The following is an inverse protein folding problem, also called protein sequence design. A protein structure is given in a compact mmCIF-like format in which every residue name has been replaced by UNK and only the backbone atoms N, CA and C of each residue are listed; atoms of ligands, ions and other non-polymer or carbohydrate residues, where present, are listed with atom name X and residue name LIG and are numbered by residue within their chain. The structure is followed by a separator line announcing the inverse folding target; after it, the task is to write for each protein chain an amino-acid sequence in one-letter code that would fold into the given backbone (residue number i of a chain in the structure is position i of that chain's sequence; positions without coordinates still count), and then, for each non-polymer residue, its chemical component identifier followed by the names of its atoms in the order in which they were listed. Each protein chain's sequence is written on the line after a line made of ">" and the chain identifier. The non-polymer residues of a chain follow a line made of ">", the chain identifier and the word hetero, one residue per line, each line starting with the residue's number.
data_IF_426013659343
#
_entry.id   IF_426013659343
#
_cell.length_a   1.000
_cell.length_b   1.000
_cell.length_c   1.000
_cell.angle_alpha   90.00
_cell.angle_beta   90.00
_cell.angle_gamma   90.00
#
_symmetry.space_group_name_H-M   'P 1'
#
loop_
_entity.id
_entity.type
_entity.pdbx_description
1 polymer ?
#
# COMPACT_ATOMS: atom_id res chain seq x y z
N UNK A 1 -4.81 13.00 16.28
CA UNK A 1 -4.65 12.28 15.22
C UNK A 1 -3.04 11.26 15.94
N UNK A 2 -3.37 10.17 16.07
CA UNK A 2 -1.80 9.69 16.29
C UNK A 2 -1.82 8.35 15.02
N UNK A 3 -0.21 8.35 14.54
CA UNK A 3 -0.33 7.06 13.67
C UNK A 3 1.04 6.76 14.11
N UNK A 4 1.49 5.56 14.00
CA UNK A 4 2.51 4.75 14.11
C UNK A 4 3.83 5.53 13.26
N UNK A 5 3.70 5.75 12.26
CA UNK A 5 4.74 6.84 11.15
C UNK A 5 4.71 7.88 11.37
N UNK A 6 3.35 8.36 12.15
CA UNK A 6 3.14 10.13 12.27
C UNK A 6 2.82 10.73 10.89
N UNK A 7 2.48 10.04 9.86
CA UNK A 7 2.76 10.46 8.27
C UNK A 7 1.04 10.44 7.89
N UNK A 8 0.46 11.12 6.71
CA UNK A 8 -1.31 10.55 6.01
C UNK A 8 -0.91 10.67 4.97
N UNK A 9 -1.74 9.36 3.90
CA UNK A 9 -1.43 9.23 3.04
C UNK A 9 -1.49 10.52 2.40
N UNK A 10 -1.02 10.51 1.25
CA UNK A 10 -0.96 11.34 -0.34
C UNK A 10 -2.33 11.56 -0.87
N UNK A 11 -2.22 12.73 -1.17
CA UNK A 11 -3.53 13.58 -1.97
C UNK A 11 -3.22 13.39 -3.64
N UNK A 12 -4.78 12.85 -4.32
CA UNK A 12 -4.59 12.67 -5.46
C UNK A 12 -6.03 13.05 -6.21
N UNK A 13 -5.70 14.16 -7.39
CA UNK A 13 -6.64 14.56 -8.08
C UNK A 13 -7.82 13.74 -8.89
N UNK A 14 -7.42 12.46 -9.16
CA UNK A 14 -8.06 11.28 -9.76
C UNK A 14 -7.09 10.26 -9.75
N UNK A 15 -7.84 8.68 -9.86
CA UNK A 15 -6.84 7.40 -9.39
C UNK A 15 -7.45 7.52 -11.40
N UNK A 16 -6.30 7.76 -12.00
CA UNK A 16 -6.17 7.65 -13.70
C UNK A 16 -5.70 5.70 -13.74
N UNK A 17 -7.18 5.21 -13.83
CA UNK A 17 -7.13 3.71 -14.16
C UNK A 17 -6.37 3.71 -15.24
N UNK A 18 -5.83 4.39 -16.40
CA UNK A 18 -5.42 4.62 -17.80
C UNK A 18 -3.87 5.27 -17.25
N UNK A 19 -3.52 4.90 -16.34
CA UNK A 19 -1.45 5.34 -16.68
C UNK A 19 -1.73 5.05 -17.68
N UNK A 20 -0.51 5.90 -18.69
CA UNK A 20 0.03 6.28 -19.82
C UNK A 20 0.59 4.75 -19.90
N UNK A 21 0.68 3.64 -21.12
CA UNK A 21 1.15 2.65 -21.48
C UNK A 21 2.66 2.59 -21.51
N UNK A 22 3.28 3.38 -21.16
CA UNK A 22 4.85 4.15 -20.78
C UNK A 22 5.65 3.33 -20.30
N UNK A 23 5.17 2.74 -19.41
CA UNK A 23 5.85 1.30 -19.00
C UNK A 23 5.94 0.13 -19.21
N UNK A 24 6.56 -0.09 -20.23
CA UNK A 24 7.15 -1.81 -20.59
C UNK A 24 7.09 -2.67 -19.98
N UNK A 25 6.08 -4.00 -19.83
CA UNK A 25 6.66 -5.10 -18.94
C UNK A 25 8.43 -5.57 -18.98
N UNK A 26 8.90 -5.60 -19.77
CA UNK A 26 10.28 -5.80 -19.95
C UNK A 26 11.60 -4.84 -19.06
N UNK A 27 11.42 -3.70 -19.06
CA UNK A 27 11.82 -2.59 -18.76
C UNK A 27 11.65 -2.85 -17.51
N UNK A 28 10.99 -3.09 -17.08
CA UNK A 28 10.33 -3.21 -15.49
C UNK A 28 10.79 -4.40 -14.56
N UNK A 29 10.43 -5.26 -15.73
CA UNK A 29 11.50 -6.69 -14.97
C UNK A 29 13.08 -6.78 -14.93
N UNK A 30 13.46 -5.80 -15.99
CA UNK A 30 14.85 -5.50 -16.13
C UNK A 30 15.39 -4.87 -15.07
N UNK A 31 14.69 -3.92 -14.12
CA UNK A 31 14.96 -3.44 -12.82
C UNK A 31 14.71 -3.71 -11.63
N UNK A 32 14.39 -4.63 -11.74
CA UNK A 32 13.36 -5.27 -10.74
C UNK A 32 14.32 -6.55 -10.07
N UNK A 33 15.70 -6.63 -9.96
CA UNK A 33 17.00 -7.41 -9.48
C UNK A 33 17.09 -6.99 -8.40
N UNK A 34 16.78 -5.63 -7.86
CA UNK A 34 17.39 -5.04 -6.65
C UNK A 34 16.35 -4.14 -5.95
N UNK A 35 16.43 -3.59 -5.19
CA UNK A 35 15.22 -2.17 -4.34
C UNK A 35 16.15 -1.29 -5.03
N UNK A 36 17.33 -1.65 -4.67
CA UNK A 36 18.11 0.09 -5.27
C UNK A 36 18.37 0.38 -6.87
N UNK A 37 18.09 -0.64 -7.59
CA UNK A 37 17.71 -0.42 -8.89
C UNK A 37 16.48 -0.07 -9.45
N UNK A 38 15.72 -0.73 -8.54
CA UNK A 38 14.30 -0.44 -8.94
C UNK A 38 14.09 1.32 -8.18
N UNK A 39 14.76 1.58 -7.26
CA UNK A 39 14.05 3.52 -7.28
C UNK A 39 15.20 3.91 -8.08
N UNK A 40 15.85 3.29 -8.75
CA UNK A 40 16.65 4.39 -9.36
C UNK A 40 15.71 4.24 -10.52
N UNK A 41 15.30 3.34 -11.46
CA UNK A 41 14.53 3.34 -12.66
C UNK A 41 13.15 4.32 -12.09
N UNK A 42 12.69 4.02 -11.17
CA UNK A 42 11.10 4.71 -10.43
C UNK A 42 11.47 6.31 -10.57
N UNK A 43 12.49 6.95 -10.18
CA UNK A 43 12.90 7.87 -9.69
C UNK A 43 13.18 8.73 -11.35
N UNK A 44 14.01 7.73 -12.17
CA UNK A 44 14.10 8.21 -13.41
C UNK A 44 13.20 7.86 -14.48
N UNK A 45 11.99 7.61 -14.31
CA UNK A 45 10.52 7.51 -15.03
C UNK A 45 9.92 8.23 -14.69
N UNK A 46 9.84 8.73 -13.61
CA UNK A 46 9.35 10.11 -12.87
C UNK A 46 9.34 10.99 -12.91
N UNK A 47 11.26 11.30 -12.79
CA UNK A 47 11.44 12.56 -13.66
C UNK A 47 10.86 12.59 -15.08
N UNK A 48 10.98 11.73 -16.09
CA UNK A 48 10.72 11.70 -17.40
C UNK A 48 9.00 12.42 -17.50
N UNK A 49 8.65 11.94 -16.56
CA UNK A 49 7.15 12.32 -16.66
C UNK A 49 6.39 13.84 -16.23
N UNK A 50 7.81 14.35 -15.94
CA UNK A 50 7.43 15.59 -14.89
C UNK A 50 7.88 15.49 -14.09
N UNK A 51 8.05 14.75 -12.95
CA UNK A 51 7.66 15.17 -11.89
C UNK A 51 9.28 14.86 -11.19
N UNK A 52 9.85 16.00 -11.37
CA UNK A 52 10.95 16.64 -11.14
C UNK A 52 10.78 16.62 -9.27
N UNK A 53 11.49 15.89 -8.29
CA UNK A 53 11.83 16.38 -7.28
C UNK A 53 12.60 17.80 -7.00
N UNK A 54 13.10 18.03 -8.17
CA UNK A 54 13.77 19.33 -8.03
C UNK A 54 13.19 20.51 -8.16
N UNK A 55 11.93 20.13 -9.39
CA UNK A 55 10.26 21.64 -9.03
C UNK A 55 9.90 21.77 -7.65
N UNK A 56 10.09 20.74 -6.59
CA UNK A 56 10.09 21.20 -5.11
C UNK A 56 11.75 21.82 -4.49
N UNK A 57 11.69 22.73 -5.20
CA UNK A 57 13.74 23.51 -4.57
C UNK A 57 13.66 23.15 -2.82
N UNK A 58 12.32 22.85 -2.39
CA UNK A 58 12.52 22.40 -0.92
C UNK A 58 12.73 20.73 -0.55
N UNK A 59 13.45 20.65 0.20
CA UNK A 59 13.39 18.77 0.53
C UNK A 59 12.15 18.39 1.56
N UNK A 60 11.62 17.77 0.54
CA UNK A 60 10.27 17.42 1.08
C UNK A 60 10.29 17.13 2.81
N UNK A 61 9.19 17.71 3.51
CA UNK A 61 9.01 17.71 4.48
C UNK A 61 8.82 16.32 5.16
N UNK A 62 9.68 16.60 6.67
CA UNK A 62 9.89 15.30 7.32
C UNK A 62 8.55 15.29 8.02
N UNK A 63 7.86 16.26 8.34
CA UNK A 63 6.54 16.41 9.18
C UNK A 63 5.52 15.75 8.46
N UNK A 64 4.88 15.16 8.64
CA UNK A 64 3.48 14.35 8.38
C UNK A 64 2.46 15.40 7.99
N UNK A 65 1.49 16.47 8.51
CA UNK A 65 1.31 17.25 8.36
C UNK A 65 1.95 18.41 7.09
N UNK A 66 2.82 19.09 7.18
CA UNK A 66 3.35 19.86 6.27
C UNK A 66 3.48 19.06 4.69
N UNK A 67 3.82 17.57 5.08
CA UNK A 67 3.98 17.11 3.69
C UNK A 67 2.64 16.48 3.00
N UNK A 68 1.93 16.58 3.77
CA UNK A 68 0.21 16.44 3.90
C UNK A 68 -0.42 17.94 3.03
N UNK A 69 0.17 18.86 2.94
CA UNK A 69 -0.18 19.92 2.61
C UNK A 69 0.06 20.33 1.62
N UNK A 70 1.61 19.63 1.47
CA UNK A 70 2.11 20.42 0.07
C UNK A 70 1.52 18.64 -1.36
N UNK A 71 1.22 18.22 -0.66
CA UNK A 71 0.63 16.99 -1.16
C UNK A 71 -0.99 17.11 -1.93
N UNK A 72 -1.35 17.99 -1.00
CA UNK A 72 -2.74 18.46 -1.19
C UNK A 72 -2.54 19.91 -2.51
N UNK A 73 -1.42 20.88 -2.16
CA UNK A 73 -1.34 21.91 -2.89
C UNK A 73 -1.19 21.44 -4.21
N UNK A 74 -0.61 20.32 -4.76
CA UNK A 74 -0.29 19.60 -6.03
C UNK A 74 -0.80 19.06 -6.54
N UNK A 75 -1.82 18.56 -5.82
CA UNK A 75 -3.42 18.05 -6.16
C UNK A 75 -3.80 19.02 -6.79
N UNK A 76 -4.46 20.11 -6.12
CA UNK A 76 -5.51 21.08 -6.04
C UNK A 76 -4.59 22.04 -7.67
N UNK A 77 -3.72 21.99 -8.03
CA UNK A 77 -3.03 22.43 -9.10
C UNK A 77 -2.88 21.54 -10.16
N UNK A 78 -2.99 20.21 -9.99
CA UNK A 78 -3.06 19.34 -11.31
C UNK A 78 -2.17 18.71 -11.28
N UNK A 79 -0.75 19.05 -10.67
CA UNK A 79 0.69 18.59 -10.60
C UNK A 79 1.01 17.56 -9.62
N UNK A 80 0.35 16.24 -9.54
CA UNK A 80 0.22 15.39 -9.04
C UNK A 80 0.63 13.93 -9.89
N UNK A 81 1.84 13.98 -10.21
CA UNK A 81 2.46 13.53 -11.27
C UNK A 81 2.60 11.83 -10.75
N UNK A 82 2.81 11.58 -9.66
CA UNK A 82 3.01 10.38 -9.05
C UNK A 82 1.64 9.22 -9.83
N UNK A 83 0.42 9.92 -9.67
CA UNK A 83 -1.20 9.35 -9.96
C UNK A 83 -1.09 8.62 -11.45
N UNK A 84 0.27 8.78 -12.21
CA UNK A 84 0.41 8.79 -13.54
C UNK A 84 0.63 7.50 -13.82
N UNK A 85 1.57 7.25 -12.78
CA UNK A 85 2.76 5.93 -12.66
C UNK A 85 2.57 4.53 -11.54
N UNK A 86 1.58 5.06 -10.15
CA UNK A 86 1.94 4.31 -9.16
C UNK A 86 0.47 3.20 -9.53
N UNK A 87 -0.31 3.00 -10.52
CA UNK A 87 -1.59 2.15 -10.46
C UNK A 87 -1.07 1.24 -11.57
N UNK A 88 0.14 2.11 -13.07
CA UNK A 88 0.84 0.73 -13.32
C UNK A 88 2.31 0.40 -13.04
N UNK A 89 2.79 0.76 -12.30
CA UNK A 89 4.25 0.03 -11.11
C UNK A 89 3.08 -1.56 -10.37
N UNK A 90 1.71 -0.92 -9.65
CA UNK A 90 1.36 -2.06 -8.90
C UNK A 90 1.04 -2.96 -10.37
N UNK A 91 -0.03 -2.37 -11.12
CA UNK A 91 -0.32 -3.45 -11.97
C UNK A 91 0.94 -4.76 -12.62
N UNK A 92 2.43 -3.76 -12.82
CA UNK A 92 3.49 -4.72 -13.27
C UNK A 92 4.18 -5.03 -12.49
N UNK A 93 4.20 -5.13 -10.89
CA UNK A 93 4.94 -5.98 -9.84
C UNK A 93 3.58 -6.94 -9.63
N UNK A 94 2.32 -7.10 -9.71
CA UNK A 94 1.59 -7.90 -9.37
C UNK A 94 2.19 -9.34 -10.79
N UNK A 95 2.09 -8.75 -11.77
CA UNK A 95 2.42 -9.31 -12.85
C UNK A 95 4.08 -9.84 -13.08
N UNK A 96 4.77 -9.23 -12.78
CA UNK A 96 6.14 -9.60 -12.68
C UNK A 96 6.87 -10.27 -11.70
N UNK A 97 6.68 -9.73 -10.57
CA UNK A 97 7.15 -10.17 -9.38
C UNK A 97 6.49 -11.46 -8.50
N UNK A 98 5.47 -11.57 -9.02
CA UNK A 98 4.56 -12.81 -8.51
C UNK A 98 5.71 -14.48 -8.41
N UNK A 99 6.43 -14.28 -9.72
CA UNK A 99 7.18 -15.26 -10.21
C UNK A 99 8.54 -15.19 -9.25
N UNK A 100 8.73 -14.29 -9.09
CA UNK A 100 10.12 -14.62 -8.16
C UNK A 100 10.13 -14.93 -7.14
N UNK A 101 11.46 -15.70 -6.54
CA UNK A 101 12.06 -16.34 -5.40
C UNK A 101 11.78 -15.23 -4.30
N UNK A 102 10.74 -16.03 -3.64
CA UNK A 102 10.47 -15.37 -2.27
C UNK A 102 11.28 -14.67 -1.55
N UNK A 103 12.70 -14.52 -1.35
CA UNK A 103 13.53 -13.69 -0.45
C UNK A 103 12.97 -12.63 -1.32
N UNK A 104 13.32 -12.41 -2.44
CA UNK A 104 13.79 -11.25 -3.12
C UNK A 104 12.17 -10.47 -3.50
N UNK A 105 11.41 -11.18 -3.97
CA UNK A 105 10.07 -10.91 -3.85
C UNK A 105 9.48 -9.98 -2.84
N UNK A 106 9.89 -10.35 -1.62
CA UNK A 106 9.40 -9.81 -0.44
C UNK A 106 10.41 -8.51 -0.26
N UNK A 107 11.72 -8.60 -0.81
CA UNK A 107 12.60 -7.36 -0.50
C UNK A 107 12.19 -6.55 -1.36
N UNK A 108 11.61 -6.42 -2.51
CA UNK A 108 11.38 -5.51 -3.59
C UNK A 108 10.31 -4.61 -2.82
N UNK A 109 9.07 -5.90 -2.11
CA UNK A 109 7.77 -5.12 -1.77
C UNK A 109 8.01 -4.22 -0.13
N UNK A 110 8.71 -4.74 0.11
CA UNK A 110 9.41 -4.12 1.41
C UNK A 110 10.08 -3.13 0.92
N UNK A 111 10.67 -2.89 0.01
CA UNK A 111 11.61 -1.60 -0.35
C UNK A 111 11.10 -0.17 -0.82
N UNK A 112 9.49 -0.84 -1.35
CA UNK A 112 8.66 0.15 -1.67
C UNK A 112 7.73 0.22 -1.28
N UNK A 113 7.44 -0.40 -0.02
CA UNK A 113 5.95 -0.14 0.74
C UNK A 113 5.96 1.34 0.93
N UNK A 114 6.55 2.27 1.35
CA UNK A 114 6.02 3.49 1.96
C UNK A 114 5.82 3.92 0.47
N UNK A 115 6.12 3.91 -0.74
CA UNK A 115 5.33 4.56 -1.53
C UNK A 115 4.00 4.31 -2.63
N UNK A 116 4.02 2.70 -2.10
CA UNK A 116 3.02 1.83 -2.45
C UNK A 116 1.55 2.51 -1.43
N UNK A 117 1.84 2.39 -0.02
CA UNK A 117 1.01 3.02 1.01
C UNK A 117 0.81 4.25 0.69
N UNK A 118 1.50 4.73 0.83
CA UNK A 118 1.43 6.70 0.67
C UNK A 118 0.39 7.19 -0.74
N UNK A 119 0.96 6.40 -1.48
CA UNK A 119 -0.23 6.77 -2.49
C UNK A 119 -1.13 6.02 -3.14
N UNK A 120 -1.18 4.49 -3.16
CA UNK A 120 -2.23 4.03 -3.71
C UNK A 120 -3.80 4.11 -2.42
N UNK A 121 -3.28 4.57 -1.41
CA UNK A 121 -4.28 4.62 -0.41
C UNK A 121 -4.97 6.69 -0.34
N UNK A 122 -3.48 7.41 -1.05
CA UNK A 122 -4.23 8.42 -1.89
C UNK A 122 -5.18 9.38 -1.51
N UNK A 123 -5.88 10.07 -1.07
CA UNK A 123 -7.32 10.99 -0.40
C UNK A 123 -7.29 11.44 -1.76
N UNK A 124 -8.94 11.61 -2.73
CA UNK A 124 -9.14 12.17 -3.42
C UNK A 124 -9.08 14.09 -2.60
N UNK A 125 -8.65 15.26 -3.59
CA UNK A 125 -8.11 16.12 -3.70
C UNK A 125 -9.88 16.46 -2.48
N UNK A 126 -11.07 16.58 -3.03
CA UNK A 126 -11.88 17.01 -2.55
C UNK A 126 -12.55 16.07 -1.13
N UNK A 127 -11.84 14.89 -1.09
CA UNK A 127 -11.92 14.82 0.61
C UNK A 127 -10.69 15.31 1.12
N UNK A 128 -9.55 15.36 0.91
CA UNK A 128 -8.38 15.86 1.65
C UNK A 128 -8.82 17.77 2.42
N UNK A 129 -9.86 18.18 1.22
CA UNK A 129 -10.07 19.80 1.93
C UNK A 129 -10.71 19.73 3.25
N UNK A 130 -10.83 19.28 3.69
CA UNK A 130 -12.04 19.35 5.00
C UNK A 130 -10.21 19.11 6.47
N UNK A 131 -9.49 17.90 5.86
CA UNK A 131 -8.36 17.77 6.41
C UNK A 131 -7.44 19.41 6.43
N UNK A 132 -7.42 19.58 5.26
CA UNK A 132 -6.39 20.93 5.03
C UNK A 132 -7.20 22.20 6.22
N UNK A 133 -8.16 22.81 5.95
CA UNK A 133 -8.76 23.63 6.65
C UNK A 133 -8.93 23.14 8.29
N UNK A 134 -8.61 21.59 8.49
CA UNK A 134 -8.39 21.63 9.85
C UNK A 134 -7.35 21.65 10.69
N UNK A 135 -6.27 21.49 9.79
CA UNK A 135 -4.82 21.50 10.12
C UNK A 135 -4.35 23.04 10.14
N UNK A 136 -4.89 24.13 9.18
CA UNK A 136 -4.97 25.24 9.05
C UNK A 136 -5.65 25.93 10.11
N UNK A 137 -6.73 26.24 10.45
CA UNK A 137 -7.33 26.16 11.59
C UNK A 137 -6.73 25.73 13.06
N UNK A 138 -5.66 25.40 13.05
CA UNK A 138 -5.43 24.54 14.67
C UNK A 138 -6.27 23.52 15.39
N UNK A 139 -7.37 23.24 14.50
CA UNK A 139 -8.30 22.11 15.16
C UNK A 139 -8.19 20.58 15.09
N UNK A 140 -6.97 20.35 14.01
CA UNK A 140 -6.18 19.06 13.91
C UNK A 140 -4.72 19.05 14.12
N UNK A 141 -4.64 18.11 15.02
CA UNK A 141 -3.11 17.51 15.39
C UNK A 141 -2.80 16.13 14.71
N UNK A 142 -1.38 16.21 14.37
CA UNK A 142 -1.05 14.58 13.79
C UNK A 142 0.19 14.46 14.91
N UNK A 143 -0.14 13.44 15.26
CA UNK A 143 1.62 12.97 16.07
C UNK A 143 1.69 12.09 15.73
N UNK A 144 3.37 11.15 15.77
CA UNK A 144 3.54 9.87 15.79
C UNK A 144 3.58 9.08 16.98
N UNK A 145 2.85 7.94 16.92
CA UNK A 145 2.23 7.38 18.60
C UNK A 145 1.12 6.15 17.73
N UNK A 146 1.45 5.30 18.59
CA UNK A 146 0.51 3.52 18.58
C UNK A 146 -0.59 4.05 19.07
N UNK A 147 -0.79 5.29 19.77
CA UNK A 147 -2.23 5.63 20.60
C UNK A 147 -2.69 5.00 21.61
N UNK A 148 -1.64 3.39 22.28
CA UNK A 148 -1.72 3.35 23.84
C UNK A 148 -2.44 4.70 24.96
N UNK A 149 -3.12 4.08 25.31
CA UNK A 149 -3.79 4.95 26.45
C UNK A 149 -5.06 3.84 27.32
N UNK A 150 -4.88 4.48 28.57
CA UNK A 150 -5.47 4.27 29.67
C UNK A 150 -6.82 4.96 29.55
N UNK A 151 -8.03 3.80 30.23
CA UNK A 151 -8.79 4.73 30.34
C UNK A 151 -9.30 5.49 31.45
N UNK A 152 -9.44 6.62 31.95
CA UNK A 152 -9.34 7.11 32.74
C UNK A 152 -11.08 7.94 33.18
N UNK A 153 -12.16 7.27 33.40
CA UNK A 153 -13.34 7.25 34.23
C UNK A 153 -14.14 7.65 33.10
N UNK A 154 -14.03 9.28 32.23
CA UNK A 154 -14.93 10.00 30.87
C UNK A 154 -13.99 10.32 30.08
N UNK A 155 -12.05 9.79 29.86
CA UNK A 155 -11.68 10.13 28.85
C UNK A 155 -10.95 8.84 28.54
N UNK A 156 -10.08 9.44 27.49
CA UNK A 156 -8.60 8.27 27.36
C UNK A 156 -7.73 9.07 27.36
N UNK A 157 -6.59 8.85 28.22
CA UNK A 157 -5.52 9.36 28.06
C UNK A 157 -3.91 8.85 26.86
N UNK A 158 -4.24 9.36 25.50
CA UNK A 158 -2.82 8.96 24.58
C UNK A 158 -1.74 9.43 24.89
N UNK A 159 -1.00 8.63 25.15
CA UNK A 159 0.79 8.66 24.40
C UNK A 159 1.10 8.78 23.29
N UNK A 160 1.72 10.07 23.01
CA UNK A 160 2.50 9.88 21.55
C UNK A 160 4.01 9.28 21.60
N UNK A 161 4.80 9.09 20.54
CA UNK A 161 6.31 8.69 20.44
C UNK A 161 6.90 9.63 21.49
N UNK A 162 6.57 11.15 21.34
CA UNK A 162 7.56 11.89 21.99
C UNK A 162 7.03 11.60 23.59
N UNK A 163 6.25 11.20 24.02
CA UNK A 163 6.04 11.05 25.19
C UNK A 163 4.68 11.91 25.91
N UNK A 164 4.55 12.80 24.61
CA UNK A 164 3.30 13.96 24.97
C UNK A 164 2.08 13.15 25.34
N UNK A 165 1.52 13.94 26.34
CA UNK A 165 -0.08 13.14 26.81
C UNK A 165 -1.20 14.25 26.28
N UNK A 166 -2.37 13.38 25.24
CA UNK A 166 -3.30 13.83 24.64
C UNK A 166 -4.38 13.18 25.53
N UNK A 167 -5.72 13.85 25.78
CA UNK A 167 -6.47 13.81 26.36
C UNK A 167 -7.64 13.84 25.51
N UNK A 168 -8.37 12.89 25.69
CA UNK A 168 -9.37 12.80 24.39
C UNK A 168 -11.04 12.29 25.20
N UNK A 169 -12.21 12.21 24.96
CA UNK A 169 -13.91 11.92 25.39
C UNK A 169 -13.82 10.71 24.29
N UNK A 170 -13.49 10.55 23.32
CA UNK A 170 -13.97 9.26 22.48
C UNK A 170 -12.29 9.42 21.24
N UNK A 171 -12.41 8.12 21.19
CA UNK A 171 -11.32 7.27 20.19
C UNK A 171 -11.92 6.62 19.12
N UNK A 172 -11.68 7.06 18.11
CA UNK A 172 -12.16 6.17 16.67
C UNK A 172 -10.84 5.41 15.99
N UNK A 173 -10.86 4.11 16.14
CA UNK A 173 -9.89 3.07 15.74
C UNK A 173 -9.77 3.02 13.89
N UNK A 174 -9.04 3.53 13.50
CA UNK A 174 -8.77 3.40 11.77
C UNK A 174 -7.46 2.75 11.62
N UNK A 175 -7.25 1.05 12.71
CA UNK A 175 -5.78 1.15 12.32
C UNK A 175 -5.59 -0.02 10.94
N UNK A 176 -7.04 -0.27 10.47
CA UNK A 176 -7.21 -1.53 9.15
C UNK A 176 -7.74 -2.85 9.95
N UNK A 177 -7.45 -3.39 9.12
CA UNK A 177 -8.17 -5.33 8.85
C UNK A 177 -6.91 -5.91 9.39
N UNK A 178 -6.56 -6.95 10.21
CA UNK A 178 -5.91 -7.87 10.45
C UNK A 178 -6.24 -8.85 9.24
N UNK A 179 -5.63 -9.55 8.46
CA UNK A 179 -5.51 -10.88 7.37
C UNK A 179 -5.27 -12.13 8.31
N UNK A 180 -6.00 -12.57 8.45
CA UNK A 180 -5.67 -13.68 9.59
C UNK A 180 -4.90 -15.09 8.82
N UNK A 181 -4.92 -14.70 7.56
CA UNK A 181 -3.98 -15.69 6.39
C UNK A 181 -5.04 -16.90 6.67
N UNK A 182 -4.57 -18.16 5.44
CA UNK A 182 -4.68 -19.60 5.71
C UNK A 182 -3.81 -20.10 6.65
N UNK A 183 -4.08 -21.16 7.44
CA UNK A 183 -3.26 -22.35 7.98
C UNK A 183 -3.11 -23.95 7.49
N UNK A 184 -2.32 -24.20 7.22
CA UNK A 184 -2.39 -25.80 6.91
C UNK A 184 -1.58 -26.24 8.61
N UNK A 185 -3.10 -27.45 8.67
CA UNK A 185 -2.80 -28.07 10.00
C UNK A 185 -3.33 -29.87 9.88
N UNK A 186 -2.49 -30.37 9.95
CA UNK A 186 -2.44 -31.48 9.17
C UNK A 186 -2.61 -31.86 7.63
N UNK A 187 -3.53 -32.30 7.24
CA UNK A 187 -4.18 -32.58 5.96
C UNK A 187 -5.09 -31.70 5.61
N UNK A 188 -5.32 -30.55 6.06
CA UNK A 188 -6.39 -29.45 5.94
C UNK A 188 -5.80 -28.07 6.17
N UNK A 189 -6.84 -27.37 5.39
CA UNK A 189 -6.69 -26.22 5.13
C UNK A 189 -7.61 -25.17 5.84
N UNK A 190 -7.53 -24.24 7.23
CA UNK A 190 -8.58 -23.70 7.59
C UNK A 190 -8.36 -21.95 7.50
N UNK A 191 -9.25 -21.20 7.25
CA UNK A 191 -9.01 -19.66 7.55
C UNK A 191 -8.73 -20.01 9.26
N UNK A 192 -7.70 -19.10 9.71
CA UNK A 192 -7.57 -19.17 11.19
C UNK A 192 -6.87 -17.53 11.56
N UNK A 193 -6.85 -17.34 12.37
CA UNK A 193 -6.03 -16.25 13.52
C UNK A 193 -4.87 -17.07 13.64
N UNK A 194 -3.93 -16.90 13.68
CA UNK A 194 -2.19 -17.51 13.47
C UNK A 194 -1.91 -17.52 14.96
N UNK A 195 -2.24 -18.90 15.24
CA UNK A 195 -2.09 -19.61 16.40
C UNK A 195 -0.23 -19.52 16.83
N UNK A 196 0.07 -19.22 18.07
CA UNK A 196 1.46 -19.21 17.90
C UNK A 196 2.22 -20.54 17.65
N UNK A 197 2.82 -20.63 16.90
CA UNK A 197 3.46 -21.84 16.18
C UNK A 197 2.45 -22.29 14.61
N UNK A 198 1.77 -21.72 14.30
CA UNK A 198 1.17 -22.07 12.93
C UNK A 198 1.81 -21.63 12.12
N UNK A 199 2.30 -22.09 10.53
CA UNK A 199 2.60 -21.45 9.34
C UNK A 199 1.96 -20.76 8.79
N UNK A 200 1.51 -19.72 8.08
CA UNK A 200 0.71 -19.07 6.97
C UNK A 200 1.18 -19.90 5.93
N UNK A 201 0.00 -20.51 5.50
CA UNK A 201 0.43 -21.42 4.17
C UNK A 201 0.13 -20.31 3.33
N UNK A 202 1.27 -20.61 2.41
CA UNK A 202 1.66 -19.54 0.96
C UNK A 202 1.47 -20.38 -0.07
N UNK A 203 0.40 -20.26 -1.10
CA UNK A 203 0.53 -21.09 -2.07
C UNK A 203 2.02 -20.82 -3.26
N UNK A 204 1.72 -21.85 -4.14
CA UNK A 204 2.79 -21.93 -5.41
C UNK A 204 2.37 -20.33 -6.41
N UNK A 205 2.99 -19.23 -6.37
CA UNK A 205 2.08 -18.60 -7.54
C UNK A 205 2.43 -18.97 -9.07
N UNK A 206 1.26 -18.22 -9.29
CA UNK A 206 0.91 -19.11 -10.89
C UNK A 206 1.39 -17.96 -11.79
N UNK A 207 2.43 -18.80 -12.52
CA UNK A 207 2.93 -17.88 -13.53
C UNK A 207 1.79 -16.89 -14.86
N UNK A 208 2.45 -15.52 -14.68
CA UNK A 208 1.30 -14.27 -15.24
C UNK A 208 -0.14 -14.12 -14.42
N UNK A 209 -0.52 -14.94 -12.96
CA UNK A 209 -1.63 -15.05 -12.31
C UNK A 209 -1.54 -14.07 -11.69
N UNK A 210 -1.07 -12.42 -12.06
CA UNK A 210 -0.95 -10.92 -11.28
C UNK A 210 -1.04 -11.17 -9.47
N UNK A 211 -0.39 -12.40 -9.31
CA UNK A 211 -0.13 -12.46 -7.93
C UNK A 211 -0.79 -13.52 -7.34
N UNK A 212 -1.96 -14.26 -7.73
CA UNK A 212 -3.05 -15.37 -7.54
C UNK A 212 -2.04 -16.59 -7.59
N UNK A 213 -1.96 -17.34 -6.05
CA UNK A 213 -1.55 -18.44 -6.07
C UNK A 213 -2.35 -19.68 -5.88
N UNK A 214 -1.85 -20.64 -6.08
CA UNK A 214 -2.50 -22.07 -6.01
C UNK A 214 -1.33 -22.51 -5.36
N UNK A 215 -2.71 -24.10 -4.47
CA UNK A 215 -2.11 -25.24 -3.80
C UNK A 215 -2.72 -26.37 -3.65
N UNK A 216 -1.80 -27.33 -3.99
CA UNK A 216 -2.80 -28.52 -4.65
C UNK A 216 -3.27 -28.02 -6.05
N UNK A 217 -4.08 -29.15 -6.80
CA UNK A 217 -4.66 -28.89 -7.65
C UNK A 217 -6.45 -28.25 -7.30
N UNK A 218 -6.74 -27.89 -6.53
CA UNK A 218 -7.77 -27.59 -6.25
C UNK A 218 -8.31 -26.38 -5.48
N UNK A 219 -7.43 -25.17 -4.96
CA UNK A 219 -7.18 -24.12 -4.10
C UNK A 219 -6.54 -23.01 -4.68
N UNK A 220 -7.20 -22.38 -4.59
CA UNK A 220 -6.73 -20.76 -5.23
C UNK A 220 -6.88 -20.08 -4.37
N UNK A 221 -5.94 -19.00 -4.01
CA UNK A 221 -5.77 -18.15 -3.35
C UNK A 221 -5.88 -16.54 -3.90
N UNK A 222 -6.78 -15.84 -4.05
CA UNK A 222 -6.81 -14.07 -4.70
C UNK A 222 -7.11 -13.23 -3.25
N UNK A 223 -6.75 -11.90 -3.60
CA UNK A 223 -7.30 -10.92 -2.74
C UNK A 223 -5.84 -10.46 -1.68
N UNK A 224 -6.33 -10.88 -0.19
CA UNK A 224 -5.87 -10.80 1.23
C UNK A 224 -5.37 -12.06 1.18
N UNK A 225 -5.32 -13.48 0.73
CA UNK A 225 -5.05 -14.57 0.66
C UNK A 225 -3.86 -14.45 -0.11
N UNK A 226 -3.91 -13.94 -1.12
CA UNK A 226 -2.36 -14.21 -1.84
C UNK A 226 -1.54 -12.83 -1.86
N UNK A 227 -1.66 -11.55 -0.57
CA UNK A 227 -0.69 -10.81 -0.24
C UNK A 227 1.04 -11.28 -0.32
N UNK A 228 1.15 -12.58 0.36
CA UNK A 228 2.84 -13.51 0.07
C UNK A 228 3.09 -13.11 -1.15
N UNK A 229 2.57 -13.23 -2.53
CA UNK A 229 2.46 -13.44 -3.64
C UNK A 229 2.02 -12.25 -4.84
N UNK A 230 1.73 -10.96 -3.82
CA UNK A 230 0.96 -9.97 -4.45
C UNK A 230 1.35 -8.55 -4.05
N UNK A 231 1.50 -7.39 -4.91
CA UNK A 231 1.90 -5.73 -4.40
C UNK A 231 0.88 -5.25 -3.20
N UNK A 232 0.04 -5.47 -3.75
CA UNK A 232 -1.45 -4.92 -3.44
C UNK A 232 -2.34 -5.59 -3.47
N UNK A 233 -2.60 -6.36 -2.71
CA UNK A 233 -3.42 -7.42 -2.08
C UNK A 233 -4.80 -6.96 -2.50
N UNK A 234 -5.48 -5.92 -1.71
CA UNK A 234 -6.72 -5.32 -1.67
C UNK A 234 -7.04 -3.98 -2.78
N UNK A 235 -6.09 -4.10 -3.70
CA UNK A 235 -6.33 -3.14 -4.82
C UNK A 235 -7.47 -3.64 -5.86
N UNK A 236 -8.76 -3.00 -6.01
CA UNK A 236 -9.74 -3.63 -6.68
C UNK A 236 -9.18 -4.16 -8.62
N UNK A 237 -8.38 -3.25 -8.68
CA UNK A 237 -8.11 -4.20 -10.02
C UNK A 237 -7.39 -5.88 -10.42
N UNK A 238 -6.26 -5.50 -8.93
CA UNK A 238 -6.13 -6.58 -8.70
C UNK A 238 -6.84 -7.85 -8.28
N UNK A 239 -7.87 -7.75 -7.72
CA UNK A 239 -9.10 -8.40 -7.58
C UNK A 239 -9.60 -9.00 -8.76
N UNK A 240 -10.32 -8.13 -9.32
CA UNK A 240 -10.51 -7.97 -11.07
C UNK A 240 -9.70 -9.03 -11.64
N UNK A 241 -8.67 -8.78 -11.61
CA UNK A 241 -7.86 -9.97 -12.65
C UNK A 241 -7.59 -11.17 -12.09
N UNK A 242 -7.53 -11.43 -10.73
CA UNK A 242 -7.06 -12.61 -10.16
C UNK A 242 -8.24 -13.22 -10.47
N UNK A 243 -9.94 -12.83 -10.30
CA UNK A 243 -10.87 -13.59 -10.38
C UNK A 243 -10.85 -13.98 -11.73
N UNK A 244 -10.54 -13.11 -12.75
CA UNK A 244 -10.73 -13.82 -14.18
C UNK A 244 -9.07 -14.82 -14.16
N UNK A 245 -8.30 -14.69 -13.75
CA UNK A 245 -7.44 -15.74 -13.36
C UNK A 245 -7.83 -16.78 -13.43
N UNK A 246 -8.55 -16.43 -12.55
CA UNK A 246 -8.85 -18.07 -11.57
C UNK A 246 -10.39 -18.88 -12.38
N UNK A 247 -11.13 -17.86 -13.30
CA UNK A 247 -11.69 -18.60 -13.77
C UNK A 247 -11.42 -19.20 -14.76
N UNK A 248 -10.39 -18.70 -15.88
CA UNK A 248 -9.80 -19.40 -17.05
C UNK A 248 -8.91 -20.44 -15.93
N UNK A 249 -8.54 -20.63 -15.44
CA UNK A 249 -7.56 -21.74 -14.54
C UNK A 249 -8.75 -22.98 -14.00
N UNK A 250 -10.32 -22.64 -13.38
CA UNK A 250 -10.78 -23.30 -13.53
C UNK A 250 -11.52 -24.31 -14.78
N UNK A 251 -11.78 -23.31 -15.61
CA UNK A 251 -11.81 -23.74 -17.32
C UNK A 251 -10.99 -24.32 -17.84
N UNK A 252 -9.77 -24.49 -17.52
CA UNK A 252 -8.78 -25.59 -18.02
C UNK A 252 -8.54 -26.72 -17.25
N UNK A 253 -9.12 -26.99 -15.90
CA UNK A 253 -8.93 -28.11 -14.99
C UNK A 253 -10.64 -29.16 -15.21
N UNK A 254 -11.16 -28.15 -15.97
CA UNK A 254 -12.75 -28.95 -15.59
C UNK A 254 -13.01 -30.12 -16.86
#
# INVERSE_FOLDING_TARGET
>A
MLSPSGQLPGVRTSLQLNAPKEMPAEEFRAHSRSVEDFRQYAIQHATSLGWYPGRLREPLPRNGTDRFLLDYELAENGYSVWEKMIGRMVDLANQTWSPLKVSLRQTLLNGISDWIHRYVTAMPVQGAKNLREGFHAGSLVLARGQGSGEQARNAVDLKDASGNSHRVEAVVCACGYEDPGWIKYNKGIFPGQIKPNASRWVGAPLNNGWGTAQAGNRVLFAGEAAAPTTAIPSYARTSIMQANFALDWINSHA
#
